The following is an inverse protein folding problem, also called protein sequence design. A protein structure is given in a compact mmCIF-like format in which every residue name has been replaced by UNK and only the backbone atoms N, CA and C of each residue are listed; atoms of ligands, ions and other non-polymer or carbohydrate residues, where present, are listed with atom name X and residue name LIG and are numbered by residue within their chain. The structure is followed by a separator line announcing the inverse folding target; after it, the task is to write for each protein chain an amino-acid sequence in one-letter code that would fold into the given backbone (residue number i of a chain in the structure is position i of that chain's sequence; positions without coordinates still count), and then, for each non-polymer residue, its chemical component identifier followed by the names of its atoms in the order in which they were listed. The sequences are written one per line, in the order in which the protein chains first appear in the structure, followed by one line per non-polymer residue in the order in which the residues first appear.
data_IF_331371453256
#
_entry.id   IF_331371453256
#
_cell.length_a   1.000
_cell.length_b   1.000
_cell.length_c   1.000
_cell.angle_alpha   90.00
_cell.angle_beta   90.00
_cell.angle_gamma   90.00
#
_symmetry.space_group_name_H-M   'P 1'
#
loop_
_entity.id
_entity.type
_entity.pdbx_description
1 polymer ?
#
# COMPACT_ATOMS: atom_id res chain seq x y z
N UNK A 1 7.76 7.09 -15.23
CA UNK A 1 7.19 6.33 -15.47
C UNK A 1 6.91 5.99 -14.23
N UNK A 2 5.35 4.81 -14.21
CA UNK A 2 4.69 4.95 -13.34
C UNK A 2 5.26 3.77 -12.06
N UNK A 3 5.04 4.42 -10.91
CA UNK A 3 4.97 3.39 -9.84
C UNK A 3 3.95 3.26 -8.98
N UNK A 4 3.77 2.33 -8.57
CA UNK A 4 2.59 2.14 -7.92
C UNK A 4 2.87 1.68 -6.26
N UNK A 5 1.69 2.02 -5.37
CA UNK A 5 1.51 2.30 -3.88
C UNK A 5 0.57 0.72 -3.71
N UNK A 6 0.92 0.47 -2.22
CA UNK A 6 -0.18 -0.62 -1.73
C UNK A 6 -0.66 0.40 -0.54
N UNK A 7 -1.85 0.56 -0.23
CA UNK A 7 -2.98 1.02 0.58
C UNK A 7 -3.32 -0.09 1.64
N UNK A 8 -3.32 -0.16 2.77
CA UNK A 8 -3.89 -1.05 3.54
C UNK A 8 -4.43 -0.05 4.74
N UNK A 9 -5.71 -0.20 5.06
CA UNK A 9 -6.43 -0.11 6.02
C UNK A 9 -5.97 1.85 6.85
N UNK A 10 -6.14 2.56 5.49
CA UNK A 10 -5.79 3.92 5.29
C UNK A 10 -4.24 4.50 5.52
N UNK A 11 -3.33 3.61 5.84
CA UNK A 11 -1.95 3.71 5.56
C UNK A 11 -1.34 3.12 4.62
N UNK A 12 -0.22 3.20 4.11
CA UNK A 12 0.75 3.44 2.68
C UNK A 12 1.43 1.86 3.52
N UNK A 13 1.76 1.09 2.41
CA UNK A 13 2.94 -0.20 3.28
C UNK A 13 4.04 0.49 2.53
N UNK A 14 5.04 -0.28 3.75
CA UNK A 14 6.44 0.32 3.09
C UNK A 14 7.15 -0.56 2.49
N UNK A 15 6.92 -1.70 3.27
CA UNK A 15 7.51 -3.21 3.14
C UNK A 15 6.93 -4.43 3.12
N UNK A 16 7.46 -5.77 2.87
CA UNK A 16 6.88 -6.73 3.27
C UNK A 16 8.30 -7.89 3.41
N UNK A 17 8.03 -8.11 4.73
CA UNK A 17 9.12 -8.88 5.55
C UNK A 17 8.78 -10.51 5.42
N UNK A 18 9.53 -11.17 5.67
CA UNK A 18 9.56 -12.49 6.05
C UNK A 18 8.97 -13.50 4.65
N UNK A 19 8.92 -14.74 5.18
CA UNK A 19 8.17 -15.74 4.04
C UNK A 19 7.14 -14.85 4.04
N UNK A 20 5.99 -14.93 2.65
CA UNK A 20 4.98 -14.51 2.05
C UNK A 20 4.60 -13.48 2.78
N UNK A 21 5.79 -12.36 2.59
CA UNK A 21 5.05 -11.14 3.67
C UNK A 21 4.31 -11.02 4.98
N UNK A 22 4.73 -12.33 5.72
CA UNK A 22 4.13 -12.33 7.36
C UNK A 22 4.58 -11.08 8.03
N UNK A 23 5.66 -10.18 7.79
CA UNK A 23 5.26 -8.96 8.19
C UNK A 23 5.31 -7.68 7.24
N UNK A 24 4.55 -6.73 8.03
CA UNK A 24 4.36 -5.91 7.18
C UNK A 24 4.50 -4.66 7.91
N UNK A 25 5.29 -3.37 7.17
CA UNK A 25 5.64 -2.25 7.33
C UNK A 25 4.53 -1.03 7.28
N UNK A 26 4.33 -0.30 7.17
CA UNK A 26 3.54 0.62 7.28
C UNK A 26 3.35 1.97 7.22
N UNK A 27 3.30 3.18 6.86
CA UNK A 27 3.50 4.30 7.30
C UNK A 27 2.44 5.47 7.13
N UNK A 28 2.21 6.25 7.40
CA UNK A 28 1.01 7.27 6.63
C UNK A 28 1.20 8.44 6.14
N UNK A 29 2.61 8.97 5.89
CA UNK A 29 3.89 9.48 5.56
C UNK A 29 3.74 8.64 3.86
N UNK A 30 3.25 9.62 2.62
CA UNK A 30 3.06 8.86 0.93
C UNK A 30 4.68 8.99 0.69
N UNK A 31 5.25 9.43 0.97
CA UNK A 31 7.15 9.70 0.70
C UNK A 31 7.68 8.81 1.40
N UNK A 32 7.27 7.95 2.44
CA UNK A 32 7.97 6.88 2.86
C UNK A 32 7.63 5.55 2.40
N UNK A 33 6.50 5.82 1.77
CA UNK A 33 5.83 4.23 0.81
C UNK A 33 6.93 3.43 0.29
N UNK A 34 6.69 2.06 0.48
CA UNK A 34 7.19 1.73 -0.65
C UNK A 34 6.75 1.38 -2.05
N UNK A 35 7.10 1.44 -3.30
CA UNK A 35 6.77 1.15 -4.23
C UNK A 35 7.32 0.04 -4.96
N UNK A 36 6.11 -0.34 -6.23
CA UNK A 36 6.28 -1.82 -6.77
C UNK A 36 6.12 -0.89 -8.44
N UNK A 37 7.12 -1.54 -9.07
CA UNK A 37 7.35 -1.07 -10.55
C UNK A 37 5.87 -1.48 -11.40
N UNK A 38 5.85 -2.58 -11.42
CA UNK A 38 4.40 -2.80 -11.84
C UNK A 38 2.96 -3.29 -11.44
N UNK A 39 2.41 -2.75 -11.94
CA UNK A 39 0.59 -3.28 -11.37
C UNK A 39 0.55 -4.70 -10.61
N UNK A 40 0.63 -5.28 -11.69
CA UNK A 40 0.94 -6.60 -11.37
C UNK A 40 1.38 -7.07 -9.66
N UNK A 41 2.90 -6.65 -9.51
CA UNK A 41 3.64 -6.84 -8.22
C UNK A 41 2.83 -6.31 -7.71
N UNK A 42 2.11 -4.98 -7.94
CA UNK A 42 1.54 -4.01 -6.58
C UNK A 42 0.34 -5.01 -6.36
N UNK A 43 -0.40 -5.91 -7.34
CA UNK A 43 -1.43 -6.22 -6.61
C UNK A 43 -0.98 -7.73 -5.74
N UNK A 44 -0.18 -8.26 -6.21
CA UNK A 44 0.45 -9.80 -5.59
C UNK A 44 0.66 -9.39 -4.30
N UNK A 45 1.58 -7.88 -4.06
CA UNK A 45 1.68 -7.31 -2.35
C UNK A 45 0.43 -7.13 -1.97
N UNK A 46 -0.11 -6.43 -2.48
CA UNK A 46 -1.55 -6.07 -1.78
C UNK A 46 -2.47 -7.23 -1.70
N UNK A 47 -2.33 -8.18 -2.08
CA UNK A 47 -3.01 -9.85 -1.83
C UNK A 47 -2.21 -10.21 -0.68
N UNK A 48 -1.12 -10.45 -0.50
CA UNK A 48 -0.16 -10.56 0.62
C UNK A 48 -0.45 -10.04 1.97
N UNK A 49 -0.42 -8.84 1.78
CA UNK A 49 -1.09 -7.64 3.01
C UNK A 49 -2.38 -8.18 3.36
N UNK A 50 -3.46 -8.50 2.62
CA UNK A 50 -4.83 -8.19 2.74
C UNK A 50 -5.01 -9.98 3.33
N UNK A 51 -4.25 -10.60 3.56
CA UNK A 51 -3.77 -12.39 4.36
C UNK A 51 -3.73 -11.86 5.42
N UNK A 52 -2.77 -11.07 5.58
CA UNK A 52 -2.16 -11.15 6.86
C UNK A 52 -2.81 -10.06 7.69
N UNK A 53 -3.42 -8.88 7.28
CA UNK A 53 -4.27 -8.08 8.13
C UNK A 53 -5.94 -7.89 8.38
N UNK A 54 -6.23 -8.61 6.86
CA UNK A 54 -7.72 -9.20 6.93
C UNK A 54 -8.34 -7.91 6.33
N UNK A 55 -7.61 -6.73 5.88
CA UNK A 55 -8.33 -5.94 5.75
C UNK A 55 -8.83 -4.97 4.93
N UNK A 56 -9.44 -4.08 4.27
CA UNK A 56 -9.43 -3.37 2.85
C UNK A 56 -7.64 -3.13 2.34
N UNK A 57 -7.60 -3.54 1.22
CA UNK A 57 -6.13 -3.48 0.99
C UNK A 57 -6.47 -2.76 -1.02
N UNK A 58 -5.84 -1.33 -1.12
CA UNK A 58 -6.00 -1.07 -2.40
C UNK A 58 -4.91 -0.54 -3.32
N UNK A 59 -4.69 -0.55 -4.42
CA UNK A 59 -3.18 -0.24 -5.09
C UNK A 59 -3.50 0.77 -6.16
N UNK A 60 -2.46 1.79 -6.08
CA UNK A 60 -2.80 3.58 -6.49
C UNK A 60 -1.30 3.47 -7.21
N UNK A 61 -1.36 4.38 -7.95
CA UNK A 61 -0.17 4.97 -8.48
C UNK A 61 0.62 5.99 -8.07
N UNK A 62 1.83 5.84 -7.89
CA UNK A 62 1.99 7.19 -7.24
C UNK A 62 1.46 9.01 -7.81
N UNK A 63 1.21 8.80 -9.00
CA UNK A 63 0.66 9.81 -9.28
C UNK A 63 -0.70 10.74 -8.25
N UNK A 64 -1.15 9.50 -8.18
CA UNK A 64 -2.43 9.80 -7.40
C UNK A 64 -2.44 10.53 -6.21
N UNK A 65 -3.75 11.45 -5.63
CA UNK A 65 -3.28 12.12 -4.35
C UNK A 65 -3.29 11.49 -3.47
N UNK A 66 -2.76 12.31 -2.51
CA UNK A 66 -2.78 11.55 -0.81
C UNK A 66 -4.12 10.86 -0.55
N UNK A 67 -4.24 9.35 -0.59
CA UNK A 67 -5.37 8.70 -0.72
C UNK A 67 -5.88 8.81 0.81
N UNK A 68 -5.01 8.39 2.12
CA UNK A 68 -5.92 8.28 3.17
C UNK A 68 -5.94 9.86 3.80
N UNK A 69 -5.52 10.85 3.53
CA UNK A 69 -5.35 11.85 3.81
C UNK A 69 -6.86 12.39 3.18
N UNK A 70 -7.24 12.51 2.41
CA UNK A 70 -8.54 12.61 1.41
C UNK A 70 -9.89 12.42 1.54
N UNK A 71 -9.37 10.67 2.48
CA UNK A 71 -10.55 10.19 3.23
C UNK A 71 -10.79 10.91 4.51
N UNK A 72 -9.98 10.74 5.24
CA UNK A 72 -9.90 11.35 6.45
C UNK A 72 -10.85 12.66 6.69
N UNK A 73 -10.45 13.74 5.43
CA UNK A 73 -11.18 14.87 5.33
C UNK A 73 -12.73 14.85 4.53
N UNK A 74 -12.83 13.54 4.08
CA UNK A 74 -14.25 13.38 3.60
C UNK A 74 -15.40 13.20 4.36
N UNK A 75 -14.80 12.58 5.24
CA UNK A 75 -15.67 12.26 6.58
C UNK A 75 -16.09 13.80 7.72
#
# INVERSE_FOLDING_TARGET
MTRYLVVADGQYVTALYGPKGSGIGLTVEKDDAGTWVTYEHAVEAAALVAQSIGGFVAVHSVDEPDYPRKWSKAS
#
